data_IF_390052515310
#
_entry.id   IF_390052515310
#
_cell.length_a   1.000
_cell.length_b   1.000
_cell.length_c   1.000
_cell.angle_alpha   90.00
_cell.angle_beta   90.00
_cell.angle_gamma   90.00
#
_symmetry.space_group_name_H-M   'P 1'
#
loop_
_entity.id
_entity.type
_entity.pdbx_description
1 polymer ?
#
# COMPACT_ATOMS: atom_id res chain seq x y z
N UNK A 1 31.84 -10.69 5.87
CA UNK A 1 31.99 -12.40 5.93
C UNK A 1 30.90 -12.95 5.47
N UNK A 2 29.87 -12.99 6.01
CA UNK A 2 28.60 -13.31 6.24
C UNK A 2 27.25 -13.16 4.88
N UNK A 3 27.63 -12.30 3.90
CA UNK A 3 27.10 -12.00 2.59
C UNK A 3 27.76 -12.34 1.30
N UNK A 4 26.74 -12.90 0.38
CA UNK A 4 26.90 -12.93 -0.57
C UNK A 4 27.71 -12.20 -1.75
N UNK A 5 27.61 -10.99 -1.59
CA UNK A 5 28.21 -9.73 -2.00
C UNK A 5 28.70 -8.77 -0.84
N UNK A 6 29.50 -7.99 -1.31
CA UNK A 6 30.24 -7.15 -0.85
C UNK A 6 29.68 -5.42 -1.44
N UNK A 7 29.19 -4.31 -0.63
CA UNK A 7 29.45 -2.94 -1.81
C UNK A 7 30.73 -2.80 -1.94
N UNK A 8 30.66 -2.25 -3.16
CA UNK A 8 32.04 -1.77 -4.06
C UNK A 8 31.90 -0.76 -4.31
N UNK A 9 30.95 0.26 -4.77
CA UNK A 9 30.38 1.48 -4.69
C UNK A 9 28.93 1.79 -4.27
N UNK A 10 28.96 2.90 -3.91
CA UNK A 10 27.85 3.59 -3.60
C UNK A 10 27.93 5.13 -3.76
N UNK A 11 27.19 5.30 -4.91
CA UNK A 11 26.49 6.76 -5.51
C UNK A 11 25.18 7.40 -5.02
N UNK A 12 25.31 7.86 -4.05
CA UNK A 12 23.52 8.34 -3.67
C UNK A 12 22.74 8.81 -4.99
N UNK A 13 21.47 8.33 -4.99
CA UNK A 13 20.60 8.49 -5.98
C UNK A 13 20.80 8.18 -7.46
N UNK A 14 21.83 7.79 -7.62
CA UNK A 14 22.42 6.93 -9.23
C UNK A 14 22.34 5.85 -8.93
N UNK A 15 23.41 5.00 -8.25
CA UNK A 15 23.03 3.13 -8.28
C UNK A 15 24.44 3.14 -6.87
N UNK A 16 23.78 1.83 -6.55
CA UNK A 16 24.80 0.79 -5.56
C UNK A 16 25.17 -0.38 -6.59
N UNK A 17 26.36 -0.40 -6.38
CA UNK A 17 27.29 -1.49 -7.06
C UNK A 17 27.92 -2.45 -6.36
N UNK A 18 27.43 -3.70 -6.06
CA UNK A 18 28.17 -4.87 -5.75
C UNK A 18 28.82 -6.00 -6.32
N UNK A 19 29.57 -6.16 -5.42
CA UNK A 19 30.87 -7.10 -5.88
C UNK A 19 30.71 -8.83 -5.54
N UNK A 20 31.04 -9.70 -5.96
CA UNK A 20 30.88 -10.81 -5.60
C UNK A 20 31.74 -11.52 -4.53
N UNK A 21 31.65 -11.85 -3.31
CA UNK A 21 32.34 -12.46 -2.03
C UNK A 21 32.78 -13.82 -2.72
N UNK A 22 33.94 -14.00 -2.89
CA UNK A 22 34.64 -15.89 -3.80
C UNK A 22 34.71 -16.37 -2.58
N UNK A 23 34.68 -16.17 -1.12
CA UNK A 23 34.60 -16.95 0.19
C UNK A 23 33.71 -17.03 0.64
N UNK A 24 32.47 -16.71 0.07
CA UNK A 24 31.11 -16.80 0.54
C UNK A 24 31.03 -18.35 1.40
N UNK A 25 30.81 -18.79 2.64
CA UNK A 25 30.45 -19.59 3.25
C UNK A 25 29.37 -20.96 2.54
N UNK A 26 28.52 -20.76 1.85
CA UNK A 26 27.25 -21.37 0.98
C UNK A 26 28.09 -21.57 -0.97
N UNK A 27 29.25 -21.21 -0.81
CA UNK A 27 29.76 -21.17 -2.31
C UNK A 27 29.46 -20.08 -2.99
N UNK A 28 30.42 -19.72 -3.87
CA UNK A 28 30.87 -18.89 -4.83
C UNK A 28 29.57 -18.65 -5.67
N UNK A 29 29.11 -17.21 -5.09
CA UNK A 29 27.77 -16.61 -6.26
C UNK A 29 28.37 -16.70 -8.03
N UNK A 30 27.12 -16.89 -8.34
CA UNK A 30 27.31 -17.42 -10.10
C UNK A 30 27.76 -15.67 -10.65
N UNK A 31 26.90 -14.87 -10.49
CA UNK A 31 27.35 -13.44 -10.54
C UNK A 31 28.45 -12.74 -10.12
N UNK A 32 29.29 -11.88 -11.21
CA UNK A 32 30.45 -11.28 -10.26
C UNK A 32 30.19 -9.88 -9.96
N UNK A 33 29.14 -9.43 -10.76
CA UNK A 33 28.48 -8.05 -10.04
C UNK A 33 27.26 -7.96 -9.82
N UNK A 34 26.43 -7.12 -8.76
CA UNK A 34 25.28 -6.60 -9.16
C UNK A 34 24.71 -5.33 -9.21
N UNK A 35 24.96 -4.65 -10.15
CA UNK A 35 24.23 -3.25 -10.14
C UNK A 35 22.77 -3.05 -9.63
N UNK A 36 22.09 -2.22 -8.94
CA UNK A 36 21.28 -1.18 -8.07
C UNK A 36 21.53 0.09 -8.58
N UNK A 37 20.13 0.37 -10.01
CA UNK A 37 20.25 1.92 -10.40
C UNK A 37 19.02 2.06 -9.30
N UNK A 38 19.02 3.22 -8.77
CA UNK A 38 18.05 4.24 -8.13
C UNK A 38 17.55 5.54 -8.58
N UNK A 39 18.59 5.58 -10.04
CA UNK A 39 18.20 7.04 -10.84
C UNK A 39 17.22 7.12 -11.53
N UNK A 40 16.40 5.93 -11.53
CA UNK A 40 15.33 6.01 -12.79
C UNK A 40 14.18 5.92 -12.11
N UNK A 41 13.01 6.75 -12.34
CA UNK A 41 11.87 6.72 -12.51
C UNK A 41 10.69 5.79 -13.04
N UNK A 42 9.90 5.81 -13.12
CA UNK A 42 8.55 4.41 -13.10
C UNK A 42 8.71 4.25 -14.47
N UNK A 43 9.00 5.19 -15.64
CA UNK A 43 8.34 5.01 -17.01
C UNK A 43 10.21 4.47 -17.63
N UNK A 44 11.21 5.37 -16.91
CA UNK A 44 12.70 5.03 -17.29
C UNK A 44 13.02 3.63 -16.72
N UNK A 45 12.64 3.26 -15.25
CA UNK A 45 12.97 1.64 -14.85
C UNK A 45 12.16 0.52 -15.74
N UNK A 46 11.13 0.64 -16.47
CA UNK A 46 10.77 0.11 -17.38
C UNK A 46 11.35 -0.17 -18.94
N UNK A 47 11.77 1.47 -19.73
CA UNK A 47 12.41 1.68 -20.62
C UNK A 47 14.03 0.74 -20.86
N UNK A 48 14.35 0.90 -19.45
CA UNK A 48 15.63 0.41 -19.57
C UNK A 48 15.91 -1.26 -19.15
N UNK A 49 14.73 -1.92 -18.93
CA UNK A 49 14.51 -3.26 -18.90
C UNK A 49 13.98 -3.85 -20.28
N UNK A 50 13.42 -3.35 -20.98
CA UNK A 50 12.91 -3.34 -22.99
C UNK A 50 13.83 -2.97 -23.31
N UNK A 51 14.59 -1.85 -23.25
CA UNK A 51 16.06 -2.01 -24.22
C UNK A 51 17.26 -3.04 -23.86
N UNK A 52 17.03 -3.53 -22.80
CA UNK A 52 17.97 -4.30 -22.44
C UNK A 52 19.63 -4.00 -21.30
N UNK A 53 19.22 -2.74 -21.26
CA UNK A 53 20.00 -1.98 -19.69
C UNK A 53 20.10 -2.30 -18.57
N UNK A 54 18.86 -3.34 -18.24
CA UNK A 54 18.97 -4.16 -16.92
C UNK A 54 18.24 -5.24 -16.91
N UNK A 55 18.88 -5.87 -16.50
CA UNK A 55 18.15 -7.22 -16.59
C UNK A 55 16.75 -7.60 -15.96
N UNK A 56 16.50 -7.03 -14.74
CA UNK A 56 15.48 -7.33 -14.09
C UNK A 56 15.16 -5.81 -13.25
N UNK A 57 13.73 -5.39 -13.77
CA UNK A 57 12.84 -4.53 -12.89
C UNK A 57 12.13 -4.94 -11.35
N UNK A 58 12.82 -4.51 -10.87
CA UNK A 58 11.55 -4.53 -9.44
C UNK A 58 10.40 -3.71 -8.93
N UNK A 59 9.10 -4.46 -8.46
CA UNK A 59 8.59 -3.70 -8.09
C UNK A 59 8.06 -2.50 -9.22
N UNK A 60 7.27 -3.41 -10.41
CA UNK A 60 6.45 -2.71 -11.96
C UNK A 60 5.56 -1.85 -11.52
N UNK A 61 5.33 -0.72 -11.78
CA UNK A 61 3.70 -0.03 -11.33
C UNK A 61 3.08 -1.33 -12.06
N UNK A 62 1.64 -1.41 -11.14
CA UNK A 62 0.21 -2.23 -12.03
C UNK A 62 -0.17 -2.12 -13.28
N UNK A 63 -0.08 -0.49 -13.66
CA UNK A 63 -0.47 -0.19 -15.03
C UNK A 63 0.35 -0.77 -16.23
N UNK A 64 1.93 -1.08 -15.94
CA UNK A 64 2.59 -1.96 -16.56
C UNK A 64 3.21 -3.12 -17.19
N UNK A 65 1.99 -3.90 -15.80
CA UNK A 65 1.96 -5.00 -15.92
C UNK A 65 1.77 -6.19 -17.33
N UNK A 66 0.89 -5.33 -18.02
CA UNK A 66 0.22 -5.89 -19.16
C UNK A 66 1.43 -5.83 -20.55
N UNK A 67 2.04 -4.96 -20.68
CA UNK A 67 3.22 -4.70 -21.66
C UNK A 67 4.04 -5.34 -21.27
N UNK A 68 5.22 -6.31 -19.79
CA UNK A 68 6.13 -7.08 -19.31
C UNK A 68 5.25 -8.30 -19.33
N UNK A 69 3.40 -8.71 -19.22
CA UNK A 69 3.14 -10.17 -19.62
C UNK A 69 3.54 -10.44 -21.19
N UNK A 70 2.96 -9.16 -21.84
CA UNK A 70 3.08 -9.85 -23.44
C UNK A 70 4.21 -9.69 -24.09
N UNK A 71 5.71 -9.40 -23.62
CA UNK A 71 6.49 -9.11 -24.27
C UNK A 71 7.20 -10.93 -23.94
N UNK A 72 7.60 -11.32 -25.53
CA UNK A 72 7.99 -13.11 -24.87
C UNK A 72 9.38 -13.79 -24.52
N UNK A 73 9.96 -11.89 -24.51
CA UNK A 73 11.40 -11.88 -24.12
C UNK A 73 11.50 -11.93 -22.40
N UNK A 74 10.71 -11.73 -21.84
CA UNK A 74 10.41 -10.99 -20.50
C UNK A 74 9.57 -12.09 -19.41
N UNK A 75 10.17 -12.33 -18.32
CA UNK A 75 9.53 -13.35 -17.06
C UNK A 75 8.92 -12.47 -16.47
N UNK A 76 7.71 -12.50 -16.19
CA UNK A 76 6.66 -11.50 -14.76
C UNK A 76 6.14 -12.56 -13.97
N UNK A 77 7.01 -12.33 -12.80
CA UNK A 77 6.59 -13.29 -11.32
C UNK A 77 5.93 -12.32 -10.29
N UNK A 78 4.34 -12.83 -10.27
CA UNK A 78 3.97 -11.91 -8.86
C UNK A 78 3.81 -13.08 -8.01
N UNK A 79 3.93 -12.38 -6.43
CA UNK A 79 3.94 -13.46 -5.48
C UNK A 79 3.34 -12.49 -4.50
N UNK A 80 2.14 -13.03 -3.53
CA UNK A 80 1.07 -12.50 -2.89
C UNK A 80 2.81 -11.63 -2.14
N UNK A 81 2.21 -10.46 -1.32
CA UNK A 81 2.77 -9.52 -0.65
C UNK A 81 2.43 -9.99 1.07
N UNK A 82 3.61 -9.30 1.96
CA UNK A 82 3.07 -9.48 3.05
C UNK A 82 2.68 -7.70 3.81
N UNK A 83 1.12 -7.81 2.56
CA UNK A 83 1.18 -5.93 2.84
C UNK A 83 -0.04 -5.85 3.39
N UNK A 84 -1.01 -4.85 3.90
CA UNK A 84 -1.70 -4.75 3.94
C UNK A 84 -2.71 -2.91 3.65
N UNK A 85 -3.18 -2.00 3.03
CA UNK A 85 -3.40 -1.18 3.17
C UNK A 85 -4.54 -0.78 4.13
N UNK A 86 -5.42 0.22 5.04
CA UNK A 86 -6.48 0.08 5.62
C UNK A 86 -6.36 2.25 5.89
N UNK A 87 -8.13 2.01 5.96
CA UNK A 87 -8.60 3.22 6.52
C UNK A 87 -8.66 3.50 7.70
N UNK A 88 -8.01 3.82 8.61
CA UNK A 88 -7.64 3.86 10.10
C UNK A 88 -8.87 5.10 10.26
N UNK A 89 -9.26 4.66 11.75
CA UNK A 89 -10.28 5.39 12.60
C UNK A 89 -9.69 6.01 14.20
N UNK A 90 -9.90 7.37 13.81
CA UNK A 90 -9.68 7.66 15.99
C UNK A 90 -10.64 8.15 16.23
N UNK A 91 -10.72 6.73 17.20
CA UNK A 91 -11.34 6.26 17.83
C UNK A 91 -11.41 7.15 19.05
N UNK A 92 -10.56 8.03 19.87
CA UNK A 92 -10.46 8.53 20.97
C UNK A 92 -11.41 9.75 20.65
N UNK A 93 -11.89 10.48 19.43
CA UNK A 93 -12.72 11.59 18.76
C UNK A 93 -14.28 11.34 18.50
N UNK A 94 -15.00 11.78 19.46
CA UNK A 94 -16.55 11.51 18.70
C UNK A 94 -16.01 12.28 17.69
N UNK A 95 -17.20 11.40 16.28
CA UNK A 95 -18.23 10.59 16.43
C UNK A 95 -17.62 9.27 16.06
N UNK A 96 -16.64 9.09 16.26
CA UNK A 96 -15.94 7.77 15.88
C UNK A 96 -15.43 6.87 17.00
N UNK A 97 -15.71 7.53 18.23
CA UNK A 97 -15.65 6.50 19.05
C UNK A 97 -16.52 5.37 19.64
N UNK A 98 -18.07 5.96 18.67
CA UNK A 98 -19.00 4.65 18.10
C UNK A 98 -18.69 4.17 17.13
N UNK A 99 -18.85 2.52 17.65
CA UNK A 99 -18.53 1.42 16.52
C UNK A 99 -19.52 1.21 15.51
N UNK A 100 -21.03 1.91 15.97
CA UNK A 100 -22.06 1.86 14.97
C UNK A 100 -21.91 3.30 13.94
N UNK A 101 -21.11 3.95 14.23
CA UNK A 101 -20.70 5.23 13.02
C UNK A 101 -19.74 4.89 12.40
N UNK A 102 -18.77 3.93 12.51
CA UNK A 102 -17.37 3.19 11.65
C UNK A 102 -17.92 2.49 10.84
N UNK A 103 -19.02 1.23 11.69
CA UNK A 103 -19.61 0.64 10.56
C UNK A 103 -20.42 1.33 9.52
N UNK A 104 -21.29 2.51 9.68
CA UNK A 104 -22.02 2.98 8.95
C UNK A 104 -20.70 3.86 7.75
N UNK A 105 -19.65 4.27 7.64
CA UNK A 105 -19.00 4.73 7.00
C UNK A 105 -18.49 3.76 5.86
N UNK A 106 -17.95 2.80 6.53
CA UNK A 106 -17.32 1.57 6.29
C UNK A 106 -18.09 0.64 5.11
N UNK A 107 -19.66 0.90 5.21
CA UNK A 107 -20.75 0.53 3.93
C UNK A 107 -19.99 1.58 2.78
N UNK A 108 -19.99 2.74 2.96
CA UNK A 108 -19.98 3.51 1.98
C UNK A 108 -18.92 3.23 0.39
N UNK A 109 -17.67 2.79 1.39
CA UNK A 109 -16.74 2.48 0.53
C UNK A 109 -16.37 1.52 -0.26
N UNK A 110 -16.27 2.11 -1.81
CA UNK A 110 -16.59 0.69 -3.08
C UNK A 110 -15.03 0.11 -2.87
N UNK A 111 -14.74 -0.98 -2.13
CA UNK A 111 -13.56 -1.58 -1.90
C UNK A 111 -13.09 -2.39 -3.60
N UNK A 112 -14.37 -2.93 -4.00
CA UNK A 112 -14.08 -3.38 -5.25
C UNK A 112 -13.28 -1.80 -6.64
N UNK A 113 -14.18 -1.01 -6.58
CA UNK A 113 -13.36 -0.19 -7.63
C UNK A 113 -12.04 0.27 -7.25
N UNK A 114 -11.57 0.55 -5.57
CA UNK A 114 -10.20 0.47 -5.04
C UNK A 114 -8.83 -0.32 -5.63
N UNK A 115 -9.72 -1.21 -5.62
CA UNK A 115 -9.01 -2.60 -6.28
C UNK A 115 -8.70 -2.63 -8.23
N UNK A 116 -9.95 -1.78 -8.93
CA UNK A 116 -9.43 -1.85 -9.97
C UNK A 116 -8.96 -0.68 -10.31
N UNK A 117 -9.13 0.05 -9.33
CA UNK A 117 -8.38 2.01 -10.26
C UNK A 117 -7.10 2.06 -9.71
N UNK A 118 -6.65 1.59 -8.36
CA UNK A 118 -5.61 1.70 -8.07
C UNK A 118 -4.54 0.87 -7.98
N UNK A 119 -4.91 -0.78 -7.63
CA UNK A 119 -4.26 -1.86 -7.59
C UNK A 119 -4.11 -2.66 -9.33
N UNK A 120 -5.15 -2.25 -10.08
CA UNK A 120 -5.54 -2.91 -11.03
C UNK A 120 -5.65 -4.10 -11.35
N UNK A 121 -6.31 -4.70 -10.37
CA UNK A 121 -6.65 -6.06 -10.18
C UNK A 121 -5.30 -7.06 -9.51
N UNK A 122 -3.95 -6.36 -8.77
CA UNK A 122 -3.21 -7.18 -8.27
C UNK A 122 -3.06 -6.99 -7.00
N UNK A 123 -4.21 -6.50 -6.08
CA UNK A 123 -4.18 -6.60 -4.91
C UNK A 123 -5.80 -7.25 -4.62
N UNK A 124 -6.18 -7.73 -3.69
CA UNK A 124 -7.72 -8.15 -2.93
C UNK A 124 -8.23 -7.86 -1.87
N UNK A 125 -9.19 -7.39 -1.28
CA UNK A 125 -9.91 -7.06 -0.67
C UNK A 125 -9.51 -7.40 1.12
N UNK A 126 -9.21 -7.16 2.04
CA UNK A 126 -8.71 -7.50 3.16
C UNK A 126 -10.08 -8.21 3.91
N UNK A 127 -10.48 -9.00 4.51
CA UNK A 127 -11.29 -8.83 5.80
C UNK A 127 -10.48 -8.67 7.09
N UNK A 128 -9.13 -8.60 7.51
CA UNK A 128 -8.60 -8.20 8.40
C UNK A 128 -6.95 -7.44 8.42
N UNK A 129 -6.79 -6.84 9.41
CA UNK A 129 -5.41 -6.18 8.88
C UNK A 129 -4.16 -7.40 8.56
N UNK A 130 -4.56 -8.80 8.86
CA UNK A 130 -3.45 -9.90 8.89
C UNK A 130 -4.05 -9.69 6.75
N UNK A 131 -2.45 -9.93 6.17
CA UNK A 131 -2.87 -10.23 4.96
C UNK A 131 -3.56 -11.82 4.65
N UNK A 132 -3.67 -12.35 3.20
CA UNK A 132 -4.16 -13.97 3.52
C UNK A 132 -2.99 -14.50 3.26
N UNK A 133 -1.81 -14.11 3.06
CA UNK A 133 -0.47 -14.65 2.81
C UNK A 133 0.24 -15.28 4.39
N UNK A 134 -0.57 -14.41 5.27
CA UNK A 134 -0.09 -15.11 6.58
C UNK A 134 -0.42 -16.38 7.06
N UNK A 135 0.28 -17.09 8.23
CA UNK A 135 -0.23 -18.06 8.30
C UNK A 135 -1.55 -18.17 9.64
N UNK A 136 -1.64 -16.96 10.08
CA UNK A 136 -2.95 -16.83 10.92
C UNK A 136 -4.11 -16.02 10.55
N UNK A 137 -4.15 -15.88 9.00
CA UNK A 137 -4.98 -15.17 8.58
C UNK A 137 -6.69 -15.75 8.61
N UNK A 138 -7.16 -14.99 9.23
CA UNK A 138 -8.30 -15.76 9.41
C UNK A 138 -9.58 -16.23 8.39
N UNK A 139 -9.91 -17.57 7.83
CA UNK A 139 -10.39 -17.60 6.53
C UNK A 139 -11.99 -17.08 6.47
N UNK A 140 -12.28 -17.23 7.56
CA UNK A 140 -13.82 -16.99 8.05
C UNK A 140 -14.61 -15.24 8.11
N UNK A 141 -13.09 -14.42 8.89
CA UNK A 141 -13.42 -13.21 8.76
C UNK A 141 -14.21 -12.99 7.09
N UNK A 142 -15.06 -11.98 7.18
CA UNK A 142 -16.18 -10.87 6.35
C UNK A 142 -15.79 -10.05 6.54
N UNK A 143 -15.38 -9.75 4.99
CA UNK A 143 -15.39 -8.56 4.23
C UNK A 143 -16.96 -7.46 4.56
N UNK A 144 -16.53 -6.45 4.85
CA UNK A 144 -18.09 -5.39 4.91
C UNK A 144 -18.51 -5.24 3.54
N UNK A 145 -19.98 -5.53 3.42
CA UNK A 145 -20.29 -5.09 1.64
C UNK A 145 -20.28 -3.67 1.43
N UNK A 146 -20.11 -3.35 0.46
CA UNK A 146 -20.25 -2.04 0.05
C UNK A 146 -21.99 -1.62 -0.10
N UNK A 147 -22.62 -0.58 0.41
CA UNK A 147 -23.65 -0.42 0.78
C UNK A 147 -24.47 0.50 0.83
N UNK A 148 -23.97 1.84 0.24
CA UNK A 148 -24.41 3.23 0.24
C UNK A 148 -25.52 3.76 0.41
N UNK A 149 -26.69 3.18 0.66
CA UNK A 149 -28.07 3.26 0.57
C UNK A 149 -28.25 3.18 2.74
N UNK A 150 -27.33 1.84 2.91
CA UNK A 150 -27.77 1.40 3.98
C UNK A 150 -26.48 2.39 4.96
N UNK A 151 -25.74 2.91 4.34
CA UNK A 151 -24.91 3.69 5.11
C UNK A 151 -25.48 4.99 5.46
N UNK A 152 -26.39 5.47 4.75
CA UNK A 152 -26.78 6.59 4.40
C UNK A 152 -27.90 6.80 5.85
N UNK A 153 -28.90 5.50 5.95
CA UNK A 153 -29.71 5.45 6.61
C UNK A 153 -29.19 5.25 7.94
N UNK A 154 -28.24 4.59 8.17
CA UNK A 154 -27.62 4.05 9.50
C UNK A 154 -26.77 5.72 9.93
N UNK A 155 -26.55 6.53 9.13
CA UNK A 155 -25.90 8.14 9.21
C UNK A 155 -26.81 9.13 9.70
N UNK A 156 -28.25 8.79 8.99
CA UNK A 156 -29.45 9.67 8.99
C UNK A 156 -30.47 9.30 10.72
N UNK A 157 -30.39 7.76 10.96
CA UNK A 157 -30.41 7.43 12.17
C UNK A 157 -29.56 7.84 13.20
N UNK A 158 -28.50 8.01 12.90
CA UNK A 158 -27.55 8.85 14.17
C UNK A 158 -27.26 10.07 14.34
N UNK A 159 -27.90 10.84 13.26
CA UNK A 159 -27.95 12.62 13.22
C UNK A 159 -27.02 13.00 12.86
N UNK A 160 -26.03 11.80 11.87
CA UNK A 160 -24.82 12.28 11.47
C UNK A 160 -25.27 12.98 9.64
N UNK A 161 -26.02 13.33 9.07
CA UNK A 161 -26.10 13.55 7.71
C UNK A 161 -25.13 14.86 7.21
N UNK A 162 -24.73 15.57 7.87
CA UNK A 162 -23.58 16.67 7.41
C UNK A 162 -22.20 16.30 8.24
N UNK A 163 -21.62 15.08 8.22
CA UNK A 163 -20.58 15.05 8.95
C UNK A 163 -19.37 15.57 8.61
N UNK A 164 -18.54 16.33 8.79
CA UNK A 164 -17.15 16.56 8.10
C UNK A 164 -16.04 15.81 8.65
N UNK A 165 -15.27 15.34 7.86
CA UNK A 165 -14.08 14.16 8.67
C UNK A 165 -12.60 14.73 7.76
N UNK A 166 -11.54 15.02 8.85
CA UNK A 166 -10.36 15.13 7.79
C UNK A 166 -9.52 13.61 7.72
N UNK A 167 -9.12 13.36 6.57
CA UNK A 167 -8.29 12.63 6.20
C UNK A 167 -6.91 12.53 5.47
N UNK A 168 -6.28 11.91 6.40
CA UNK A 168 -4.68 12.48 6.47
C UNK A 168 -4.15 11.28 5.48
N UNK A 169 -3.24 12.01 4.69
CA UNK A 169 -2.91 10.99 3.19
C UNK A 169 -1.41 11.31 3.51
N UNK A 170 -0.40 10.04 3.12
CA UNK A 170 0.83 10.37 2.77
C UNK A 170 0.67 10.74 1.49
N UNK A 171 1.98 11.98 0.74
CA UNK A 171 2.17 12.08 -0.22
C UNK A 171 2.72 11.41 -1.23
N UNK A 172 3.36 10.07 -1.32
CA UNK A 172 4.24 9.74 -1.85
C UNK A 172 3.56 8.32 -1.78
N UNK A 173 3.97 7.66 -2.94
CA UNK A 173 3.41 5.94 -2.91
C UNK A 173 4.32 5.20 -2.00
N UNK A 174 3.61 4.41 -1.71
CA UNK A 174 3.64 3.15 -0.37
C UNK A 174 4.32 1.90 -0.99
N UNK A 175 4.66 0.92 0.26
CA UNK A 175 4.73 -0.28 0.02
C UNK A 175 3.41 -1.09 -0.82
N UNK A 176 2.53 -0.37 0.26
CA UNK A 176 1.00 -0.85 0.54
C UNK A 176 -0.28 0.09 -0.42
N UNK A 177 0.82 0.83 -1.00
CA UNK A 177 -0.79 1.46 -1.61
C UNK A 177 0.11 2.62 -3.08
N UNK A 178 0.06 2.14 -3.60
CA UNK A 178 0.45 2.85 -4.81
C UNK A 178 0.54 4.33 -5.60
N UNK A 179 -0.65 4.61 -4.88
CA UNK A 179 -1.31 6.52 -5.18
C UNK A 179 -2.26 6.53 -4.04
N UNK A 180 -1.75 6.98 -2.87
CA UNK A 180 -2.37 6.98 -1.82
C UNK A 180 -3.80 8.66 -1.95
N UNK A 181 -2.90 9.60 -2.54
CA UNK A 181 -3.88 10.81 -3.06
C UNK A 181 -5.20 10.18 -4.01
N UNK A 182 -5.13 9.62 -5.00
CA UNK A 182 -6.11 8.98 -5.61
C UNK A 182 -6.86 7.67 -5.07
N UNK A 183 -6.28 7.25 -3.94
CA UNK A 183 -7.38 6.40 -3.16
C UNK A 183 -7.81 7.27 -1.98
N UNK A 184 -7.53 8.25 -1.56
CA UNK A 184 -8.03 9.37 -1.15
C UNK A 184 -9.17 10.25 -1.55
N UNK A 185 -8.82 10.50 -2.97
CA UNK A 185 -10.61 11.54 -3.69
C UNK A 185 -11.24 10.23 -4.09
N UNK A 186 -11.30 8.62 -4.15
CA UNK A 186 -11.84 7.82 -4.81
C UNK A 186 -12.99 7.71 -3.22
N UNK A 187 -12.50 7.56 -2.04
CA UNK A 187 -12.87 7.63 -0.61
C UNK A 187 -13.90 8.89 -0.38
N UNK A 188 -13.41 10.16 -0.70
CA UNK A 188 -14.22 11.25 -0.52
C UNK A 188 -15.79 11.09 -1.53
N UNK A 189 -15.29 10.89 -2.80
CA UNK A 189 -16.09 10.73 -3.74
C UNK A 189 -17.20 9.67 -3.22
N UNK A 190 -16.61 8.44 -2.62
CA UNK A 190 -17.74 7.47 -1.94
C UNK A 190 -18.38 8.31 -0.74
N UNK A 191 -17.79 8.86 -0.04
CA UNK A 191 -18.40 9.57 1.27
C UNK A 191 -19.10 10.94 0.92
N UNK A 192 -18.85 11.31 -0.06
CA UNK A 192 -19.51 12.39 -0.53
C UNK A 192 -21.10 11.75 -0.83
N UNK A 193 -21.54 10.62 -1.58
CA UNK A 193 -22.59 10.10 -1.90
C UNK A 193 -23.58 9.57 -0.76
N UNK A 194 -23.34 9.60 0.51
CA UNK A 194 -23.84 9.58 2.04
C UNK A 194 -23.78 10.60 2.55
N UNK A 195 -23.62 11.59 2.01
CA UNK A 195 -23.78 13.04 2.95
C UNK A 195 -22.61 13.46 3.56
N UNK A 196 -21.24 13.08 3.58
CA UNK A 196 -20.01 12.96 4.29
C UNK A 196 -19.06 13.71 3.79
N UNK A 197 -18.56 15.00 4.38
CA UNK A 197 -17.95 15.32 3.81
C UNK A 197 -16.66 15.06 4.19
N UNK A 198 -15.16 14.89 3.25
CA UNK A 198 -14.22 14.56 3.54
C UNK A 198 -13.07 14.96 3.28
N UNK A 199 -12.52 16.14 3.60
CA UNK A 199 -11.49 16.92 3.76
C UNK A 199 -9.90 16.13 3.80
N UNK A 200 -9.50 16.04 2.55
CA UNK A 200 -8.08 15.48 2.12
C UNK A 200 -6.66 16.46 2.81
N UNK A 201 -6.01 15.77 4.08
CA UNK A 201 -4.51 16.76 4.57
C UNK A 201 -3.69 15.83 3.95
N UNK A 202 -2.72 16.30 2.77
CA UNK A 202 -1.95 15.99 2.72
C UNK A 202 -0.42 15.64 3.78
N UNK A 203 -0.25 14.49 4.00
CA UNK A 203 1.07 14.43 5.05
C UNK A 203 2.28 14.07 4.27
N UNK A 204 3.16 14.57 4.76
CA UNK A 204 4.16 13.89 4.09
C UNK A 204 4.85 12.91 5.44
N UNK A 205 5.55 11.43 4.50
CA UNK A 205 6.00 10.26 5.64
C UNK A 205 6.65 10.47 6.97
N UNK A 206 7.60 11.39 6.38
CA UNK A 206 8.38 11.63 7.72
C UNK A 206 7.88 11.94 8.97
N UNK A 207 6.81 12.76 8.54
CA UNK A 207 6.04 13.72 10.03
C UNK A 207 4.80 12.88 10.21
N UNK A 208 4.65 11.86 9.87
CA UNK A 208 2.96 11.61 9.80
C UNK A 208 2.63 10.56 11.14
N UNK A 209 3.73 9.70 11.18
CA UNK A 209 3.87 9.76 12.97
C UNK A 209 4.15 10.43 13.80
N UNK A 210 4.68 11.37 13.69
CA UNK A 210 4.70 12.42 14.96
C UNK A 210 3.18 12.84 14.63
N UNK A 211 3.02 13.63 14.10
CA UNK A 211 1.71 13.82 13.53
C UNK A 211 0.40 12.88 14.06
N UNK A 212 0.75 11.94 13.64
CA UNK A 212 -0.64 10.31 14.36
C UNK A 212 -0.28 10.92 15.66
N UNK A 213 0.74 10.81 16.35
CA UNK A 213 0.74 11.10 18.58
C UNK A 213 0.13 12.08 18.95
N UNK A 214 -0.31 13.61 18.10
CA UNK A 214 -1.26 14.48 17.88
C UNK A 214 -2.69 14.35 18.46
N UNK A 215 -3.08 13.05 17.36
CA UNK A 215 -4.74 12.59 17.67
C UNK A 215 -5.56 13.83 17.26
N UNK A 216 -4.68 14.36 16.03
CA UNK A 216 -5.29 15.58 15.89
C UNK A 216 -6.41 15.43 14.17
N UNK A 217 -5.63 14.29 13.99
CA UNK A 217 -6.74 13.52 12.59
C UNK A 217 -8.40 13.00 12.72
N UNK A 218 -8.92 12.69 12.00
CA UNK A 218 -10.07 11.79 12.25
C UNK A 218 -10.29 10.53 11.64
N UNK A 219 -9.30 10.48 10.79
CA UNK A 219 -9.48 9.48 9.33
C UNK A 219 -7.75 9.41 8.77
N UNK A 220 -7.21 7.98 8.97
CA UNK A 220 -5.46 8.33 8.29
C UNK A 220 -6.06 6.90 7.32
N UNK A 221 -5.11 7.38 5.94
CA UNK A 221 -5.33 6.28 4.74
C UNK A 221 -3.52 5.90 5.59
N UNK A 222 -3.51 4.47 5.61
CA UNK A 222 -2.35 3.91 6.08
C UNK A 222 -2.18 2.45 6.10
N UNK A 223 -1.08 1.62 6.47
CA UNK A 223 -0.80 0.53 5.76
C UNK A 223 0.50 0.01 6.97
N UNK A 224 0.96 -1.55 6.28
CA UNK A 224 1.95 -1.99 6.95
C UNK A 224 2.43 -2.89 5.95
N UNK A 225 3.56 -3.00 5.83
CA UNK A 225 4.33 -4.26 5.31
C UNK A 225 5.62 -4.43 5.61
N UNK A 226 5.54 -6.07 6.05
CA UNK A 226 6.55 -6.63 6.81
C UNK A 226 7.14 -7.95 5.69
N UNK A 227 8.60 -7.60 6.19
CA UNK A 227 9.77 -9.21 5.46
C UNK A 227 9.93 -10.06 6.33
N UNK A 228 8.81 -10.17 7.28
CA UNK A 228 8.66 -11.49 7.78
C UNK A 228 7.22 -12.11 7.91
N UNK A 229 7.31 -13.46 8.47
CA UNK A 229 5.91 -14.16 8.48
C UNK A 229 5.42 -14.30 10.04
N UNK A 230 6.08 -13.48 10.63
CA UNK A 230 5.33 -13.10 12.10
C UNK A 230 4.25 -12.01 12.09
N UNK A 231 2.70 -12.77 12.27
CA UNK A 231 1.99 -11.62 12.73
C UNK A 231 1.89 -10.68 13.51
N UNK A 232 2.96 -11.04 14.59
CA UNK A 232 2.98 -9.76 15.51
C UNK A 232 3.59 -8.61 14.89
N UNK A 233 4.22 -8.62 13.85
CA UNK A 233 4.40 -7.24 13.70
C UNK A 233 3.42 -6.67 12.65
N UNK A 234 2.17 -7.50 12.67
CA UNK A 234 1.21 -6.45 12.47
C UNK A 234 0.09 -5.49 13.45
N UNK A 235 0.63 -5.79 14.25
CA UNK A 235 -0.36 -5.70 15.89
C UNK A 235 0.98 -4.45 16.77
N UNK A 236 1.90 -3.83 16.33
CA UNK A 236 3.42 -3.23 16.96
C UNK A 236 2.31 -2.11 16.70
#
# INVERSE_FOLDING_TARGET
LFRSYQLSEYRAGQFIRLQRHDDFWRGKPLMPQVVVDLGSGGTGRLSKLLTGECDVLAWPAASQLSILRDDPRLRLTLRPGMNVAYLAFNTAKPPLNNPAVRHALALAINNQRLMQSIYYGTAETAASILPRASWAYDNEAKITEYNPAKSREQLKALGLENLTLKLWVPTRSQAWNPSPLKTAELIQADMAQVGVKVVIVPVEGRFQEARLMDMSHDLTLSGWATDSNDPDSFFR
#
